data_IF_582099070146
#
_entry.id   IF_582099070146
#
_cell.length_a   1.000
_cell.length_b   1.000
_cell.length_c   1.000
_cell.angle_alpha   90.00
_cell.angle_beta   90.00
_cell.angle_gamma   90.00
#
_symmetry.space_group_name_H-M   'P 1'
#
loop_
_entity.id
_entity.type
_entity.pdbx_description
1 polymer ?
#
# COMPACT_ATOMS: atom_id res chain seq x y z
N UNK A 1 6.93 -5.70 8.87
CA UNK A 1 5.91 -5.51 8.45
C UNK A 1 4.67 -5.43 9.58
N UNK A 2 4.11 -5.08 9.54
CA UNK A 2 2.77 -4.52 10.44
C UNK A 2 1.15 -4.46 9.44
N UNK A 3 0.55 -5.45 9.75
CA UNK A 3 -0.43 -5.76 8.88
C UNK A 3 -1.25 -4.96 10.39
N UNK A 4 -2.09 -3.68 10.32
CA UNK A 4 -2.88 -3.56 11.07
C UNK A 4 -4.29 -4.28 9.86
N UNK A 5 -4.61 -5.25 10.69
CA UNK A 5 -6.18 -6.00 10.57
C UNK A 5 -7.02 -4.80 11.02
N UNK A 6 -7.86 -5.58 10.30
CA UNK A 6 -9.55 -4.84 10.74
C UNK A 6 -10.12 -5.40 11.74
N UNK A 7 -9.96 -3.90 12.90
CA UNK A 7 -10.78 -4.22 13.84
C UNK A 7 -11.84 -4.22 14.34
N UNK A 8 -12.85 -4.79 13.72
CA UNK A 8 -14.27 -5.29 14.02
C UNK A 8 -14.34 -5.35 16.31
N UNK A 9 -14.07 -4.72 16.86
CA UNK A 9 -14.36 -4.26 17.39
C UNK A 9 -15.83 -3.02 17.98
N UNK A 10 -16.11 -3.62 18.92
CA UNK A 10 -17.46 -3.05 19.58
C UNK A 10 -16.84 -2.17 20.40
N UNK A 11 -15.29 -1.39 20.42
CA UNK A 11 -15.14 -0.22 20.98
C UNK A 11 -14.58 0.66 20.84
N UNK A 12 -14.91 1.11 19.38
CA UNK A 12 -14.52 2.35 19.09
C UNK A 12 -14.27 3.59 20.02
N UNK A 13 -14.69 3.89 21.25
CA UNK A 13 -14.46 4.95 21.74
C UNK A 13 -13.28 4.67 22.82
N UNK A 14 -12.66 3.96 22.79
CA UNK A 14 -10.91 3.98 23.64
C UNK A 14 -9.75 4.04 23.00
N UNK A 15 -9.72 4.36 22.11
CA UNK A 15 -8.42 4.36 20.74
C UNK A 15 -8.21 5.94 21.12
N UNK A 16 -6.60 6.07 21.90
CA UNK A 16 -6.34 7.41 21.57
C UNK A 16 -5.12 6.98 20.20
N UNK A 17 -5.24 8.40 19.70
CA UNK A 17 -4.07 8.46 18.62
C UNK A 17 -2.88 8.11 19.27
N UNK A 18 -2.07 7.23 18.40
CA UNK A 18 -0.88 6.48 18.75
C UNK A 18 0.09 7.82 18.17
N UNK A 19 1.54 8.06 18.72
CA UNK A 19 2.59 8.48 18.71
C UNK A 19 3.61 8.12 17.83
N UNK A 20 3.30 6.81 16.89
CA UNK A 20 4.00 5.71 16.91
C UNK A 20 3.67 6.18 15.11
N UNK A 21 4.79 6.73 14.05
CA UNK A 21 4.73 7.22 13.03
C UNK A 21 5.45 5.88 12.05
N UNK A 22 4.22 5.55 11.36
CA UNK A 22 4.21 4.51 9.99
C UNK A 22 4.14 5.14 8.86
N UNK A 23 4.96 4.95 8.15
CA UNK A 23 4.54 4.66 6.21
C UNK A 23 3.16 3.95 6.26
N UNK A 24 2.90 4.11 4.78
CA UNK A 24 2.01 3.40 4.01
C UNK A 24 2.47 3.31 2.70
N UNK A 25 1.88 1.92 2.40
CA UNK A 25 2.51 0.81 0.93
C UNK A 25 1.35 0.33 0.57
N UNK A 26 1.29 1.44 -0.71
CA UNK A 26 0.22 0.67 -1.67
C UNK A 26 0.46 0.61 -3.07
N UNK A 27 0.39 -1.04 -3.07
CA UNK A 27 0.85 -1.55 -4.78
C UNK A 27 -0.51 -1.49 -5.57
N UNK A 28 0.03 -0.64 -6.65
CA UNK A 28 -1.13 -0.24 -7.88
C UNK A 28 -0.53 -0.25 -9.34
N UNK A 29 -1.89 -0.78 -9.99
CA UNK A 29 -1.61 -0.21 -11.40
C UNK A 29 -2.92 0.50 -12.36
N UNK A 30 -2.88 0.54 -13.52
CA UNK A 30 -3.51 1.96 -13.75
C UNK A 30 -5.20 1.40 -14.05
N UNK A 31 -5.39 -0.05 -13.83
CA UNK A 31 -6.62 -0.11 -13.45
C UNK A 31 -7.16 0.09 -11.89
N UNK A 32 -6.43 0.37 -11.53
CA UNK A 32 -7.04 0.93 -9.90
C UNK A 32 -6.84 2.38 -9.82
N UNK A 33 -7.22 3.06 -10.82
CA UNK A 33 -7.32 4.59 -10.77
C UNK A 33 -8.18 5.11 -10.13
N UNK A 34 -9.70 4.27 -10.34
CA UNK A 34 -10.69 4.71 -9.81
C UNK A 34 -10.78 4.81 -8.57
N UNK A 35 -9.81 3.69 -7.69
CA UNK A 35 -10.51 3.68 -6.43
C UNK A 35 -8.75 4.25 -5.35
N UNK A 36 -7.78 4.41 -6.58
CA UNK A 36 -6.76 4.94 -5.66
C UNK A 36 -6.68 6.44 -4.98
N UNK A 37 -7.25 7.07 -5.46
CA UNK A 37 -7.13 8.62 -4.48
C UNK A 37 -8.29 8.54 -3.21
N UNK A 38 -9.20 6.95 -3.40
CA UNK A 38 -10.00 7.37 -2.03
C UNK A 38 -9.07 6.19 -1.13
N UNK A 39 -8.36 5.24 -1.49
CA UNK A 39 -7.50 4.78 -0.74
C UNK A 39 -6.88 5.20 0.24
N UNK A 40 -6.39 6.36 -0.66
CA UNK A 40 -4.91 7.54 0.16
C UNK A 40 -5.72 8.69 0.95
N UNK A 41 -7.10 9.21 0.44
CA UNK A 41 -7.67 9.57 1.40
C UNK A 41 -8.23 9.23 2.72
N UNK A 42 -9.06 7.98 2.82
CA UNK A 42 -9.42 7.38 3.79
C UNK A 42 -8.38 6.75 4.42
N UNK A 43 -6.98 6.33 3.82
CA UNK A 43 -6.22 6.05 5.04
C UNK A 43 -5.33 7.54 5.70
N UNK A 44 -5.32 8.47 5.60
CA UNK A 44 -4.90 9.63 5.77
C UNK A 44 -6.23 10.36 7.17
N UNK A 45 -7.65 10.08 6.59
CA UNK A 45 -8.61 10.04 7.04
C UNK A 45 -8.77 9.23 8.75
N UNK A 46 -8.71 8.11 8.32
CA UNK A 46 -8.69 7.07 9.18
C UNK A 46 -8.11 6.43 10.15
N UNK A 47 -6.49 6.45 9.75
CA UNK A 47 -5.34 5.45 10.20
C UNK A 47 -4.89 6.97 11.43
N UNK A 48 -4.71 6.29 12.57
CA UNK A 48 -4.74 7.21 14.07
C UNK A 48 -2.77 7.33 14.43
N UNK A 49 -2.13 6.26 13.39
CA UNK A 49 -1.15 6.58 13.46
C UNK A 49 -0.35 7.91 12.92
N UNK A 50 0.73 8.93 12.81
CA UNK A 50 1.05 9.38 12.50
C UNK A 50 1.69 8.94 11.54
N UNK A 51 1.25 9.29 10.14
CA UNK A 51 1.88 9.33 8.66
C UNK A 51 3.02 9.99 8.06
N UNK A 52 4.28 9.06 8.06
CA UNK A 52 5.45 9.86 7.80
C UNK A 52 5.07 10.08 6.06
N UNK A 53 5.28 9.15 5.43
CA UNK A 53 5.14 8.89 3.91
C UNK A 53 3.65 7.84 3.50
N UNK A 54 3.62 8.13 2.69
CA UNK A 54 2.42 6.95 1.61
C UNK A 54 3.50 6.97 0.44
N UNK A 55 3.77 5.74 0.17
CA UNK A 55 4.64 5.32 -0.83
C UNK A 55 3.34 4.43 -1.68
N UNK A 56 3.37 4.63 -3.43
CA UNK A 56 2.70 3.87 -4.05
C UNK A 56 3.83 2.94 -4.66
N UNK A 57 3.62 1.83 -5.24
CA UNK A 57 4.55 0.97 -6.10
C UNK A 57 3.65 1.10 -7.03
N UNK A 58 4.12 0.96 -8.47
CA UNK A 58 3.61 1.33 -9.51
C UNK A 58 4.50 0.71 -10.56
N UNK A 59 4.25 0.01 -12.09
CA UNK A 59 5.13 0.57 -13.40
C UNK A 59 5.11 1.49 -13.33
N UNK A 60 6.10 1.72 -14.28
CA UNK A 60 6.15 3.53 -15.00
C UNK A 60 4.89 3.95 -15.52
N UNK A 61 3.59 4.40 -14.74
CA UNK A 61 2.74 5.18 -15.17
C UNK A 61 2.81 6.93 -14.81
N UNK A 62 2.75 7.76 -15.73
CA UNK A 62 1.99 9.24 -15.66
C UNK A 62 1.03 9.39 -15.07
N UNK A 63 -0.37 8.24 -15.54
CA UNK A 63 -1.53 8.59 -14.49
C UNK A 63 -1.19 8.33 -13.35
N UNK A 64 -0.63 7.42 -12.63
CA UNK A 64 -0.27 7.01 -11.34
C UNK A 64 0.88 8.20 -10.35
N UNK A 65 1.31 8.49 -11.69
CA UNK A 65 2.38 9.76 -10.58
C UNK A 65 1.64 10.58 -11.10
N UNK A 66 0.49 11.12 -11.71
CA UNK A 66 -0.33 12.32 -11.09
C UNK A 66 -0.69 12.38 -10.20
N UNK A 67 -1.70 11.35 -9.83
CA UNK A 67 -2.18 10.89 -8.46
C UNK A 67 -1.10 11.02 -6.98
N UNK A 68 -0.26 10.76 -7.46
CA UNK A 68 0.89 10.62 -6.10
C UNK A 68 1.06 12.08 -6.16
N UNK A 69 1.48 12.95 -7.06
CA UNK A 69 1.75 14.70 -7.40
C UNK A 69 0.43 15.09 -6.45
N UNK A 70 -0.91 14.76 -6.60
CA UNK A 70 -1.71 15.53 -6.22
C UNK A 70 -1.90 14.91 -4.96
N UNK A 71 -1.69 13.81 -4.47
CA UNK A 71 -2.32 13.74 -3.53
C UNK A 71 -0.92 13.36 -2.57
N UNK A 72 0.13 14.19 -2.96
CA UNK A 72 1.23 13.95 -1.74
C UNK A 72 2.15 12.83 -1.39
N UNK A 73 1.84 11.80 -2.09
CA UNK A 73 2.16 10.63 -2.46
C UNK A 73 3.65 10.44 -2.91
N UNK A 74 4.75 9.45 -3.01
CA UNK A 74 5.74 8.94 -3.62
C UNK A 74 5.58 7.85 -4.51
N UNK A 75 5.69 7.81 -5.72
CA UNK A 75 5.65 7.06 -6.45
C UNK A 75 7.05 6.23 -6.26
N UNK A 76 6.69 4.95 -6.65
CA UNK A 76 8.65 4.22 -6.41
C UNK A 76 7.68 2.74 -7.45
N UNK A 77 9.26 3.18 -8.27
CA UNK A 77 8.65 2.08 -9.59
C UNK A 77 9.34 0.52 -9.18
N UNK A 78 7.81 0.10 -9.60
CA UNK A 78 7.82 -1.44 -9.17
C UNK A 78 9.18 -2.66 -9.45
N UNK A 79 9.93 -2.26 -10.56
CA UNK A 79 11.75 -3.01 -10.68
C UNK A 79 12.50 -2.49 -9.70
N UNK A 80 12.63 -1.23 -9.43
CA UNK A 80 13.22 -0.17 -8.49
C UNK A 80 14.12 -1.14 -7.79
N UNK A 81 13.71 -2.06 -6.84
CA UNK A 81 14.05 -2.59 -5.38
C UNK A 81 14.02 -3.83 -5.84
N UNK A 82 13.54 -4.62 -6.18
CA UNK A 82 13.59 -5.93 -6.15
C UNK A 82 14.52 -6.78 -7.73
N UNK A 83 15.29 -7.95 -7.22
CA UNK A 83 16.27 -8.35 -7.93
C UNK A 83 15.66 -8.86 -9.02
N UNK A 84 14.47 -8.90 -9.65
CA UNK A 84 13.46 -9.67 -10.08
C UNK A 84 12.53 -9.02 -11.24
N UNK A 85 12.28 -9.39 -12.17
CA UNK A 85 10.72 -8.60 -12.92
C UNK A 85 9.63 -9.58 -13.06
N UNK A 86 8.56 -9.39 -12.53
CA UNK A 86 7.34 -10.10 -12.74
C UNK A 86 7.41 -11.17 -13.79
N UNK A 87 7.94 -10.90 -15.17
CA UNK A 87 8.03 -12.36 -16.02
C UNK A 87 9.57 -13.41 -15.98
N UNK A 88 9.81 -12.57 -14.69
CA UNK A 88 10.96 -13.71 -14.15
C UNK A 88 10.07 -15.21 -13.12
N UNK A 89 9.35 -14.74 -12.75
CA UNK A 89 7.78 -15.75 -12.40
C UNK A 89 7.35 -16.59 -13.16
N UNK A 90 7.18 -17.90 -13.16
CA UNK A 90 6.45 -18.81 -13.26
C UNK A 90 5.43 -19.11 -12.13
N UNK A 91 4.69 -18.93 -11.76
CA UNK A 91 3.42 -19.17 -10.66
C UNK A 91 2.32 -19.55 -11.24
N UNK A 92 1.65 -20.86 -11.40
CA UNK A 92 0.31 -21.42 -12.03
C UNK A 92 -0.56 -21.94 -11.19
N UNK A 93 -1.85 -21.68 -11.00
CA UNK A 93 -2.31 -22.18 -9.88
C UNK A 93 -3.78 -23.01 -11.03
N UNK A 94 -4.20 -24.28 -11.12
CA UNK A 94 -5.42 -24.89 -11.94
C UNK A 94 -5.00 -24.38 -13.23
N UNK A 95 -3.96 -24.20 -13.63
CA UNK A 95 -3.76 -23.65 -15.11
C UNK A 95 -3.60 -22.38 -15.63
N UNK A 96 -4.09 -21.57 -14.04
CA UNK A 96 -4.19 -20.21 -14.36
C UNK A 96 -3.04 -19.38 -13.83
N UNK A 97 -2.84 -18.52 -14.96
CA UNK A 97 -1.31 -17.80 -14.51
C UNK A 97 -1.64 -16.35 -13.73
N UNK A 98 -0.53 -16.44 -12.60
CA UNK A 98 -0.97 -16.10 -11.16
C UNK A 98 0.34 -15.02 -10.94
N UNK A 99 1.43 -15.41 -11.59
CA UNK A 99 2.53 -14.51 -11.37
C UNK A 99 2.07 -13.12 -10.95
N UNK A 100 1.36 -12.12 -11.51
CA UNK A 100 1.23 -10.97 -11.38
C UNK A 100 0.27 -10.86 -9.57
N UNK A 101 -0.50 -11.79 -9.21
CA UNK A 101 -0.89 -11.84 -7.80
C UNK A 101 1.01 -12.31 -6.76
N UNK A 102 1.43 -13.05 -7.28
CA UNK A 102 3.07 -13.59 -6.21
C UNK A 102 3.55 -12.50 -6.73
N UNK A 103 4.08 -11.05 -7.65
CA UNK A 103 4.78 -10.33 -8.00
C UNK A 103 4.16 -9.43 -6.64
N UNK A 104 2.84 -8.83 -6.51
CA UNK A 104 2.38 -8.19 -5.57
C UNK A 104 3.02 -8.50 -4.27
N UNK A 105 2.85 -9.93 -4.04
CA UNK A 105 3.51 -10.37 -2.36
C UNK A 105 4.81 -9.82 -2.16
N UNK A 106 5.91 -10.25 -3.18
CA UNK A 106 7.27 -9.87 -2.95
C UNK A 106 7.32 -8.09 -2.94
N UNK A 107 6.70 -7.62 -3.98
CA UNK A 107 6.83 -5.80 -3.35
C UNK A 107 5.90 -5.72 -2.08
N UNK A 108 5.10 -5.98 -1.56
CA UNK A 108 4.60 -5.53 -0.16
C UNK A 108 5.82 -6.24 0.79
N UNK A 109 5.95 -7.77 0.77
CA UNK A 109 6.91 -7.69 1.89
C UNK A 109 8.54 -6.98 1.19
N UNK A 110 8.38 -6.44 0.09
CA UNK A 110 10.14 -5.72 0.39
C UNK A 110 10.27 -4.30 0.44
N UNK A 111 8.84 -3.59 0.82
CA UNK A 111 8.87 -2.45 1.04
C UNK A 111 9.60 -1.83 1.56
N UNK A 112 10.46 -2.42 2.59
CA UNK A 112 11.47 -1.74 3.73
C UNK A 112 12.45 -1.87 2.95
N UNK A 113 13.01 -2.18 1.79
CA UNK A 113 13.71 -1.03 1.28
C UNK A 113 14.09 -0.10 0.69
N UNK A 114 12.94 0.26 1.27
CA UNK A 114 12.33 2.15 0.49
C UNK A 114 11.97 2.46 1.55
N UNK A 115 10.73 2.13 2.94
CA UNK A 115 10.78 2.94 4.11
C UNK A 115 11.69 3.39 4.50
N UNK A 116 11.03 4.65 5.21
CA UNK A 116 11.84 5.47 6.60
C UNK A 116 11.64 5.29 8.14
N UNK A 117 10.44 4.93 8.30
CA UNK A 117 9.96 4.22 9.59
C UNK A 117 10.02 2.93 9.25
N UNK A 118 10.68 2.39 10.83
CA UNK A 118 10.42 0.94 11.03
C UNK A 118 9.42 0.41 10.99
N UNK A 119 8.18 0.73 10.78
CA UNK A 119 6.67 0.09 10.64
C UNK A 119 5.89 1.19 9.69
N UNK A 120 5.48 -0.34 8.75
CA UNK A 120 4.66 0.18 7.55
C UNK A 120 3.39 -0.39 7.35
N UNK A 121 2.43 0.22 6.97
CA UNK A 121 1.04 -0.49 6.87
C UNK A 121 1.26 -1.08 5.31
N UNK A 122 0.37 -1.90 4.79
CA UNK A 122 0.55 -2.09 3.58
C UNK A 122 -1.16 -2.53 3.45
N UNK A 123 -1.63 -1.52 2.21
CA UNK A 123 -3.31 -1.40 1.82
C UNK A 123 -3.35 -2.10 0.48
N UNK A 124 -3.69 -2.82 0.29
CA UNK A 124 -4.44 -3.00 -1.14
C UNK A 124 -5.32 -1.43 -1.94
N UNK A 125 -4.71 -1.34 -3.03
CA UNK A 125 -5.34 -0.42 -4.15
C UNK A 125 -6.71 -0.19 -4.00
N UNK A 126 -8.01 -1.46 -3.42
CA UNK A 126 -9.13 -1.38 -3.04
C UNK A 126 -9.55 -1.85 -1.87
N UNK A 127 -8.57 -1.12 -1.41
CA UNK A 127 -8.87 -1.16 0.12
C UNK A 127 -9.48 0.36 0.99
N UNK A 128 -10.77 0.34 1.19
CA UNK A 128 -11.40 1.87 2.27
C UNK A 128 -11.27 1.15 3.35
N UNK A 129 -10.31 2.55 4.17
CA UNK A 129 -10.49 1.78 5.40
C UNK A 129 -11.99 3.35 6.37
N UNK A 130 -12.84 2.86 6.42
CA UNK A 130 -14.17 3.06 6.39
C UNK A 130 -14.00 4.08 7.63
N UNK A 131 -13.43 3.51 9.12
CA UNK A 131 -13.41 4.26 10.48
C UNK A 131 -11.75 4.24 10.92
N UNK A 132 -12.03 5.00 11.72
CA UNK A 132 -10.59 5.16 12.75
C UNK A 132 -10.25 4.01 12.81
N UNK A 133 -8.76 3.96 12.82
CA UNK A 133 -8.06 2.24 13.24
C UNK A 133 -6.23 2.78 13.68
N UNK A 134 -5.87 2.02 14.49
CA UNK A 134 -4.89 2.48 14.85
C UNK A 134 -3.61 0.94 14.41
#
# INVERSE_FOLDING_TARGET
>A
MRKLGFCFGKDQSAESPSSLKIDIVIPAIEKDLDTLPYVIDFARLNVLHPISNIYVISPDSEKIKQVCTAKGCIQIHEESFLPFRKSDIDYRVGGVDRAGWMYQQFLKLSANCFCTEENYLVLDSDTLLAACRT
#
